data_IF_461143773662
#
_entry.id   IF_461143773662
#
_cell.length_a   1.000
_cell.length_b   1.000
_cell.length_c   1.000
_cell.angle_alpha   90.00
_cell.angle_beta   90.00
_cell.angle_gamma   90.00
#
_symmetry.space_group_name_H-M   'P 1'
#
loop_
_entity.id
_entity.type
_entity.pdbx_description
1 polymer ?
#
# COMPACT_ATOMS: atom_id res chain seq x y z
N UNK A 1 13.75 8.19 -1.02
CA UNK A 1 14.48 6.32 -0.81
C UNK A 1 15.69 6.02 -0.95
N UNK A 2 16.48 6.87 -1.70
CA UNK A 2 17.43 6.04 -2.51
C UNK A 2 18.77 5.92 -1.32
N UNK A 3 19.17 4.00 -1.13
CA UNK A 3 19.95 4.60 0.36
C UNK A 3 19.35 3.73 1.42
N UNK A 4 18.20 4.38 1.54
CA UNK A 4 16.90 4.21 2.62
C UNK A 4 16.86 2.68 3.30
N UNK A 5 16.37 2.17 4.23
CA UNK A 5 15.50 1.16 4.47
C UNK A 5 14.17 1.28 4.16
N UNK A 6 14.01 0.42 3.60
CA UNK A 6 12.26 0.36 3.27
C UNK A 6 11.74 -1.41 3.90
N UNK A 7 10.47 -1.05 4.88
CA UNK A 7 10.06 -2.10 5.25
C UNK A 7 8.39 -2.16 4.72
N UNK A 8 7.81 -2.86 3.66
CA UNK A 8 6.50 -2.56 3.34
C UNK A 8 5.57 -3.93 4.03
N UNK A 9 4.55 -2.76 4.80
CA UNK A 9 3.47 -4.18 4.80
C UNK A 9 2.42 -4.29 3.72
N UNK A 10 2.99 -5.96 3.26
CA UNK A 10 2.78 -6.60 2.03
C UNK A 10 1.13 -6.29 1.69
N UNK A 11 0.76 -7.28 2.41
CA UNK A 11 -0.91 -7.30 1.69
C UNK A 11 -2.22 -6.06 2.23
N UNK A 12 -1.72 -5.14 3.00
CA UNK A 12 -1.93 -3.51 2.85
C UNK A 12 -1.75 -2.70 1.14
N UNK A 13 -0.31 -2.83 1.73
CA UNK A 13 -0.10 -2.06 0.04
C UNK A 13 -0.26 -2.82 -1.33
N UNK A 14 -0.18 -3.39 -1.30
CA UNK A 14 -0.64 -4.74 -2.69
C UNK A 14 -2.15 -4.65 -2.53
N UNK A 15 -2.92 -4.48 -1.44
CA UNK A 15 -4.49 -4.72 -1.95
C UNK A 15 -4.76 -2.99 -2.90
N UNK A 16 -4.35 -1.84 -1.78
CA UNK A 16 -4.64 -0.66 -2.30
C UNK A 16 -4.34 -0.32 -3.90
N UNK A 17 -2.84 -1.28 -4.34
CA UNK A 17 -2.21 -1.27 -5.65
C UNK A 17 -2.93 -1.89 -6.35
N UNK A 18 -3.59 -3.19 -6.01
CA UNK A 18 -4.54 -4.32 -6.83
C UNK A 18 -5.87 -3.60 -7.45
N UNK A 19 -6.43 -2.65 -6.25
CA UNK A 19 -7.52 -1.82 -6.10
C UNK A 19 -7.69 -1.26 -7.33
N UNK A 20 -6.34 -0.18 -7.32
CA UNK A 20 -6.31 0.74 -8.15
C UNK A 20 -6.38 0.32 -9.68
N UNK A 21 -5.89 -0.90 -9.56
CA UNK A 21 -5.04 -1.52 -10.94
C UNK A 21 -6.43 -2.03 -11.74
N UNK A 22 -7.33 -2.81 -10.90
CA UNK A 22 -8.44 -3.37 -11.16
C UNK A 22 -9.66 -2.12 -11.21
N UNK A 23 -9.16 -1.15 -11.35
CA UNK A 23 -10.20 0.12 -11.86
C UNK A 23 -11.38 0.52 -10.60
N UNK A 24 -11.14 -0.18 -9.60
CA UNK A 24 -11.61 -0.22 -7.86
C UNK A 24 -11.46 1.40 -7.84
N UNK A 25 -12.33 2.19 -7.38
CA UNK A 25 -12.21 3.72 -6.19
C UNK A 25 -11.05 3.37 -5.19
N UNK A 26 -10.03 4.37 -5.01
CA UNK A 26 -9.24 4.42 -4.00
C UNK A 26 -8.86 5.98 -3.88
N UNK A 27 -8.78 6.24 -2.24
CA UNK A 27 -9.04 7.36 -1.31
C UNK A 27 -7.96 7.94 -0.96
N UNK A 28 -7.61 9.50 -1.70
CA UNK A 28 -6.46 9.92 -0.79
C UNK A 28 -7.25 10.63 0.52
N UNK A 29 -6.84 10.00 1.68
CA UNK A 29 -7.29 10.50 3.12
C UNK A 29 -7.45 11.76 3.40
N UNK A 30 -7.76 11.99 4.40
CA UNK A 30 -7.01 13.19 4.80
C UNK A 30 -5.94 13.75 5.78
N UNK A 31 -5.33 12.18 5.93
CA UNK A 31 -3.94 12.01 6.57
C UNK A 31 -2.65 11.94 5.00
N UNK A 32 -3.32 12.51 4.06
CA UNK A 32 -2.31 12.30 2.38
C UNK A 32 -1.87 11.15 1.97
N UNK A 33 -2.88 9.94 3.20
CA UNK A 33 -2.62 8.34 2.33
C UNK A 33 -3.44 7.89 1.62
N UNK A 34 -3.21 7.15 0.52
CA UNK A 34 -4.04 6.71 -0.15
C UNK A 34 -4.47 5.09 0.43
N UNK A 35 -5.67 4.89 0.41
CA UNK A 35 -6.41 3.93 1.00
C UNK A 35 -7.74 3.34 -0.12
N UNK A 36 -8.09 1.89 -0.34
CA UNK A 36 -8.95 1.24 -0.96
C UNK A 36 -9.72 1.11 0.13
N UNK A 37 -11.22 0.81 -0.44
CA UNK A 37 -12.50 0.25 -0.12
C UNK A 37 -12.70 -1.20 -0.42
N UNK A 38 -11.57 -2.27 -0.57
CA UNK A 38 -11.67 -3.16 -0.65
C UNK A 38 -12.09 -3.96 0.14
N UNK A 39 -13.44 -4.26 0.81
CA UNK A 39 -13.87 -5.48 2.00
C UNK A 39 -13.25 -6.82 1.57
N UNK A 40 -13.48 -6.91 0.45
CA UNK A 40 -13.13 -8.71 0.00
C UNK A 40 -12.08 -9.21 0.02
N UNK A 41 -10.85 -8.44 0.99
CA UNK A 41 -9.25 -9.47 1.30
C UNK A 41 -8.45 -9.79 -0.02
N UNK A 42 -7.75 -9.85 0.59
CA UNK A 42 -6.31 -10.31 -0.18
C UNK A 42 -6.23 -11.14 -1.25
N UNK A 43 -7.01 -11.65 -1.23
CA UNK A 43 -7.72 -12.89 -2.54
C UNK A 43 -7.86 -12.46 -3.68
N UNK A 44 -7.74 -11.50 -3.98
CA UNK A 44 -7.86 -10.76 -5.51
C UNK A 44 -6.21 -10.49 -5.85
N UNK A 45 -5.40 -10.00 -5.15
CA UNK A 45 -4.30 -9.51 -4.70
C UNK A 45 -3.74 -11.40 -5.42
N UNK A 46 -3.93 -11.84 -4.36
CA UNK A 46 -3.38 -13.47 -4.91
C UNK A 46 -3.54 -13.94 -6.43
N UNK A 47 -4.61 -13.59 -6.63
CA UNK A 47 -4.74 -13.86 -8.41
C UNK A 47 -4.09 -13.18 -9.42
N UNK A 48 -3.57 -12.42 -8.91
CA UNK A 48 -2.78 -11.38 -9.67
C UNK A 48 -1.75 -10.71 -9.28
N UNK A 49 -1.13 -11.70 -8.63
CA UNK A 49 -0.23 -11.38 -7.84
C UNK A 49 1.08 -11.05 -8.51
N UNK A 50 1.20 -11.43 -9.58
CA UNK A 50 2.34 -11.46 -10.68
C UNK A 50 2.47 -10.60 -11.30
N UNK A 51 1.32 -9.41 -11.44
CA UNK A 51 1.58 -8.21 -12.00
C UNK A 51 1.34 -7.10 -11.05
N UNK A 52 0.71 -7.60 -10.20
CA UNK A 52 1.14 -6.47 -8.72
C UNK A 52 2.67 -6.04 -8.36
N UNK A 53 3.03 -7.46 -8.62
CA UNK A 53 4.78 -7.64 -7.92
C UNK A 53 5.65 -7.29 -9.21
N UNK A 54 5.00 -7.33 -10.25
CA UNK A 54 5.90 -6.41 -11.82
C UNK A 54 5.99 -5.23 -11.33
N UNK A 55 4.47 -4.57 -10.37
CA UNK A 55 4.67 -2.82 -10.28
C UNK A 55 5.14 -2.52 -9.20
N UNK A 56 5.53 -3.37 -8.20
CA UNK A 56 6.48 -3.23 -6.88
C UNK A 56 7.63 -3.50 -7.34
N UNK A 57 8.13 -4.25 -8.41
CA UNK A 57 9.79 -4.21 -8.87
C UNK A 57 10.21 -2.87 -9.26
N UNK A 58 9.13 -2.69 -10.67
CA UNK A 58 9.11 -1.15 -11.24
C UNK A 58 9.66 0.41 -10.43
N UNK A 59 8.70 -0.11 -9.62
CA UNK A 59 8.88 1.29 -8.29
C UNK A 59 10.17 1.05 -7.39
N UNK A 60 10.37 0.04 -6.75
CA UNK A 60 11.51 -0.36 -6.30
C UNK A 60 12.90 -0.25 -7.28
N UNK A 61 12.98 -0.52 -8.44
CA UNK A 61 14.01 -0.14 -9.46
C UNK A 61 14.46 1.78 -9.27
N UNK A 62 12.85 2.34 -9.58
CA UNK A 62 13.14 4.03 -9.46
C UNK A 62 13.39 4.40 -8.04
N UNK A 63 12.28 4.43 -7.16
CA UNK A 63 13.25 4.28 -5.68
C UNK A 63 14.41 3.81 -5.04
N UNK A 64 14.50 2.78 -5.36
CA UNK A 64 16.31 2.63 -5.72
C UNK A 64 16.69 2.56 -3.25
N UNK A 65 15.64 2.15 -2.72
CA UNK A 65 15.93 1.59 -1.63
C UNK A 65 17.32 0.94 -1.52
N UNK A 66 17.99 1.21 -0.71
CA UNK A 66 19.54 0.17 0.08
C UNK A 66 19.00 -1.08 0.42
N UNK A 67 17.99 -1.14 1.45
CA UNK A 67 17.42 -2.89 2.37
C UNK A 67 15.83 -2.78 1.54
N UNK A 68 15.21 -3.33 1.07
CA UNK A 68 13.82 -3.46 1.05
C UNK A 68 13.09 -4.61 1.36
N UNK A 69 12.45 -4.74 2.96
CA UNK A 69 11.91 -6.47 3.41
C UNK A 69 10.16 -6.08 2.70
N UNK A 70 10.03 -7.45 2.63
CA UNK A 70 8.16 -7.18 2.36
C UNK A 70 7.78 -8.02 3.38
N UNK A 71 7.32 -7.67 4.01
CA UNK A 71 5.93 -8.31 5.13
C UNK A 71 5.08 -8.76 4.64
N UNK A 72 4.52 -10.14 5.00
CA UNK A 72 2.97 -10.58 4.73
C UNK A 72 2.74 -11.21 6.06
N UNK A 73 1.42 -11.69 6.30
CA UNK A 73 0.99 -12.51 7.05
C UNK A 73 1.33 -13.91 7.16
N UNK A 74 1.68 -14.51 7.25
CA UNK A 74 1.71 -16.20 7.62
C UNK A 74 0.40 -17.18 7.78
N UNK A 75 -0.35 -16.31 8.43
CA UNK A 75 -1.66 -17.15 8.91
C UNK A 75 -3.04 -17.34 7.49
N UNK A 76 -3.00 -16.61 6.51
CA UNK A 76 -3.41 -17.13 5.32
C UNK A 76 -3.01 -18.07 4.55
N UNK A 77 -3.66 -19.36 4.31
CA UNK A 77 -3.15 -20.11 3.34
C UNK A 77 -2.11 -19.91 1.77
N UNK A 78 -2.54 -19.32 1.68
CA UNK A 78 -2.22 -18.08 0.30
C UNK A 78 -0.98 -17.59 0.49
N UNK A 79 -0.53 -16.98 1.55
CA UNK A 79 0.69 -15.85 1.45
C UNK A 79 1.89 -17.00 1.77
N UNK A 80 1.76 -18.17 1.56
CA UNK A 80 3.85 -18.93 0.82
C UNK A 80 3.60 -19.01 -0.22
N UNK A 81 2.41 -19.22 -1.07
CA UNK A 81 2.34 -19.16 -2.22
C UNK A 81 2.76 -17.47 -3.24
N UNK A 82 2.34 -16.47 -2.51
CA UNK A 82 2.59 -15.26 -2.84
C UNK A 82 3.91 -14.56 -2.18
N UNK A 83 4.19 -14.97 -1.35
CA UNK A 83 5.90 -15.06 -1.09
C UNK A 83 6.45 -15.50 -2.08
N UNK A 84 6.04 -16.70 -2.46
CA UNK A 84 7.04 -17.48 -3.54
C UNK A 84 7.10 -16.20 -4.38
N UNK A 85 5.96 -16.31 -5.38
CA UNK A 85 5.67 -15.16 -6.11
C UNK A 85 6.99 -13.94 -6.46
N UNK A 86 6.53 -13.32 -5.22
CA UNK A 86 7.42 -11.83 -4.82
C UNK A 86 9.03 -12.37 -4.96
N UNK A 87 9.72 -13.32 -4.30
CA UNK A 87 10.87 -13.54 -4.10
C UNK A 87 11.61 -13.75 -5.17
N UNK A 88 10.51 -14.78 -6.22
CA UNK A 88 10.72 -14.64 -7.93
C UNK A 88 10.88 -13.55 -8.65
N UNK A 89 9.96 -12.63 -8.53
CA UNK A 89 9.73 -11.50 -9.28
C UNK A 89 10.60 -9.85 -8.71
N UNK A 90 10.85 -10.34 -7.65
CA UNK A 90 11.99 -9.08 -6.95
C UNK A 90 12.53 -9.94 -6.16
N UNK A 91 13.49 -9.79 -6.64
CA UNK A 91 14.71 -10.75 -5.85
C UNK A 91 15.65 -10.02 -5.03
N UNK A 92 15.43 -8.90 -5.29
CA UNK A 92 16.31 -7.98 -4.24
C UNK A 92 15.55 -7.10 -3.00
N UNK A 93 14.36 -7.83 -3.11
CA UNK A 93 13.60 -7.50 -1.55
C UNK A 93 13.61 -8.92 -1.43
N UNK A 94 13.51 -8.70 0.15
CA UNK A 94 13.34 -10.16 1.19
C UNK A 94 12.23 -10.33 1.44
N UNK A 95 11.65 -10.98 1.42
CA UNK A 95 10.25 -11.51 1.94
C UNK A 95 10.01 -12.71 3.06
N UNK A 96 9.57 -11.96 3.94
CA UNK A 96 9.18 -12.24 5.49
C UNK A 96 7.50 -12.68 5.45
N UNK A 97 7.19 -14.35 5.97
CA UNK A 97 6.22 -14.78 6.65
C UNK A 97 6.21 -14.33 8.25
N UNK A 98 4.92 -13.91 8.42
CA UNK A 98 4.99 -13.41 10.14
C UNK A 98 3.52 -13.93 10.20
N UNK A 99 3.51 -14.56 11.69
CA UNK A 99 2.53 -14.63 11.77
C UNK A 99 1.75 -13.31 12.71
N UNK A 100 2.51 -12.15 12.78
CA UNK A 100 1.91 -11.12 13.72
C UNK A 100 2.73 -9.70 12.38
N UNK A 101 2.02 -9.77 11.11
CA UNK A 101 2.79 -8.62 9.99
C UNK A 101 2.96 -7.24 10.71
N UNK A 102 2.30 -6.88 11.13
CA UNK A 102 1.71 -5.48 12.28
C UNK A 102 3.37 -5.12 12.96
N UNK A 103 3.17 -6.08 13.93
CA UNK A 103 4.38 -6.26 15.31
C UNK A 103 5.37 -6.25 14.31
N UNK A 104 5.70 -7.08 13.58
CA UNK A 104 6.90 -7.45 12.59
C UNK A 104 7.29 -5.98 11.77
N UNK A 105 6.64 -5.47 11.03
CA UNK A 105 6.80 -4.06 10.38
C UNK A 105 7.09 -2.93 11.83
N UNK A 106 6.45 -2.74 12.73
CA UNK A 106 6.78 -1.87 14.29
C UNK A 106 8.25 -2.40 14.32
N UNK A 107 8.41 -3.53 14.38
CA UNK A 107 9.99 -3.96 15.10
C UNK A 107 10.76 -3.81 14.10
N UNK A 108 10.57 -3.31 12.68
CA UNK A 108 11.38 -3.31 11.38
C UNK A 108 11.48 -1.08 11.69
N UNK A 109 10.56 -0.76 11.80
CA UNK A 109 10.66 0.75 11.92
C UNK A 109 11.62 1.22 13.09
N UNK A 110 11.22 0.73 14.31
CA UNK A 110 12.30 0.90 15.84
C UNK A 110 13.70 0.36 14.79
N UNK A 111 14.27 0.00 14.15
CA UNK A 111 15.59 -0.64 13.41
C UNK A 111 15.85 0.82 12.18
N UNK A 112 15.17 1.72 12.20
CA UNK A 112 15.22 2.67 11.05
C UNK A 112 14.92 2.79 9.91
N UNK A 113 13.93 1.74 9.95
CA UNK A 113 13.09 1.43 8.28
C UNK A 113 11.61 2.43 8.22
N UNK A 114 11.52 2.83 6.83
CA UNK A 114 10.84 4.04 6.40
C UNK A 114 10.00 2.27 6.18
N UNK A 115 8.38 3.08 6.98
CA UNK A 115 7.68 2.33 6.84
C UNK A 115 6.38 2.37 5.60
N UNK A 116 5.97 1.73 5.19
CA UNK A 116 5.19 1.50 3.88
C UNK A 116 3.72 0.65 4.12
N UNK A 117 2.82 1.78 5.06
CA UNK A 117 1.45 1.16 5.35
C UNK A 117 0.68 2.37 5.31
N UNK A 118 -0.61 2.56 5.09
CA UNK A 118 -1.73 3.32 5.57
C UNK A 118 -2.90 2.64 6.73
N UNK A 119 -1.78 1.56 7.36
CA UNK A 119 -3.11 0.95 8.28
C UNK A 119 -2.62 2.06 9.62
N UNK A 120 -3.50 2.56 10.43
CA UNK A 120 -4.12 3.18 11.16
C UNK A 120 -2.86 2.72 12.19
N UNK A 121 -3.13 1.03 12.61
CA UNK A 121 -2.82 0.77 13.71
C UNK A 121 -1.00 0.52 13.61
N UNK A 122 -0.46 0.72 12.41
CA UNK A 122 1.17 0.77 12.24
C UNK A 122 0.92 2.23 12.65
N UNK A 123 0.61 3.39 11.48
CA UNK A 123 0.60 4.33 11.34
C UNK A 123 1.20 5.38 12.90
N UNK A 124 0.25 4.59 14.09
CA UNK A 124 -0.09 5.48 15.48
C UNK A 124 1.56 5.10 15.82
N UNK A 125 2.30 3.83 15.51
CA UNK A 125 3.19 3.34 16.10
C UNK A 125 4.35 3.89 15.95
N UNK A 126 4.35 4.26 14.62
CA UNK A 126 5.77 4.81 13.84
C UNK A 126 6.32 5.76 13.10
N UNK A 127 7.99 6.62 13.26
CA UNK A 127 7.66 8.01 12.88
C UNK A 127 7.84 8.60 11.53
N UNK A 128 8.33 7.25 10.83
CA UNK A 128 8.58 7.65 9.21
C UNK A 128 7.64 6.56 7.94
N UNK A 129 7.10 7.58 7.77
CA UNK A 129 5.71 6.82 6.92
C UNK A 129 6.74 7.54 5.39
N UNK A 130 5.86 5.82 4.21
CA UNK A 130 5.80 6.37 2.48
C UNK A 130 5.14 5.96 2.07
N UNK A 131 4.19 6.36 1.48
CA UNK A 131 3.32 5.54 0.76
C UNK A 131 3.21 5.34 -0.99
N UNK A 132 3.33 4.12 -0.73
CA UNK A 132 4.15 2.94 -1.44
C UNK A 132 3.24 2.90 -2.75
N UNK A 133 1.98 2.27 -2.35
CA UNK A 133 0.90 1.98 -2.90
C UNK A 133 0.42 3.30 -3.68
N UNK A 134 0.45 4.66 -3.22
CA UNK A 134 0.19 6.13 -4.19
C UNK A 134 1.03 6.54 -5.06
N UNK A 135 2.79 6.34 -4.62
CA UNK A 135 3.74 6.05 -5.37
C UNK A 135 3.45 4.94 -6.75
N UNK A 136 3.02 4.52 -6.53
CA UNK A 136 2.71 3.48 -7.56
C UNK A 136 1.23 3.79 -8.67
N UNK A 137 0.50 3.82 -7.70
CA UNK A 137 -0.88 4.35 -8.65
C UNK A 137 -0.66 5.75 -9.49
N UNK A 138 0.11 6.64 -8.71
CA UNK A 138 0.39 8.06 -9.24
C UNK A 138 1.53 8.13 -10.57
N UNK A 139 2.45 7.07 -10.37
CA UNK A 139 3.48 7.24 -10.89
C UNK A 139 3.48 6.46 -12.01
N UNK A 140 2.75 4.64 -11.90
CA UNK A 140 3.32 3.59 -12.73
C UNK A 140 1.84 2.76 -13.51
N UNK A 141 0.83 3.60 -12.65
CA UNK A 141 -0.45 2.99 -13.96
C UNK A 141 -0.94 3.99 -15.14
N UNK A 142 -1.37 3.89 -15.86
CA UNK A 142 -1.92 4.55 -17.12
C UNK A 142 -3.35 4.49 -16.99
N UNK A 143 -4.16 5.66 -17.03
CA UNK A 143 -5.07 5.76 -17.02
C UNK A 143 -5.48 6.97 -15.71
N UNK A 144 -6.86 7.08 -15.43
CA UNK A 144 -7.32 8.05 -13.94
C UNK A 144 -7.29 6.96 -13.47
N UNK A 145 -6.75 6.20 -12.54
CA UNK A 145 -6.67 5.50 -11.50
C UNK A 145 -7.77 6.38 -10.38
N UNK A 146 -9.08 6.07 -10.26
CA UNK A 146 -9.94 6.65 -9.70
C UNK A 146 -9.92 7.13 -7.93
N UNK A 147 -9.17 7.92 -8.13
CA UNK A 147 -7.99 8.57 -6.87
C UNK A 147 -9.22 9.44 -6.20
N UNK A 148 -10.03 8.85 -5.66
CA UNK A 148 -10.96 10.10 -4.83
C UNK A 148 -10.26 11.51 -3.98
N UNK A 149 -10.47 12.31 -3.93
CA UNK A 149 -9.45 12.95 -2.97
C UNK A 149 -10.84 13.40 -2.07
N UNK A 150 -11.15 12.87 -1.15
CA UNK A 150 -11.85 12.88 0.75
C UNK A 150 -12.10 14.33 0.77
N UNK A 151 -10.85 15.11 1.42
CA UNK A 151 -10.98 16.55 1.61
C UNK A 151 -12.09 16.90 0.84
N UNK A 152 -11.71 16.72 -1.00
CA UNK A 152 -12.04 17.73 -1.76
C UNK A 152 -13.61 17.51 -2.25
N UNK A 153 -13.95 15.97 -1.58
CA UNK A 153 -15.70 15.24 -1.63
C UNK A 153 -16.26 16.05 -0.91
N UNK A 154 -15.38 16.15 0.51
CA UNK A 154 -16.25 16.56 1.70
C UNK A 154 -16.76 18.04 1.35
N UNK A 155 -15.73 19.00 0.88
CA UNK A 155 -15.72 20.28 0.57
C UNK A 155 -17.13 20.58 -0.43
N UNK A 156 -16.98 19.62 -1.51
CA UNK A 156 -17.99 19.86 -2.98
C UNK A 156 -19.56 19.66 -1.97
N UNK A 157 -20.09 18.22 -1.11
CA UNK A 157 -20.56 17.79 -0.60
C UNK A 157 -21.33 19.26 0.42
N UNK A 158 -20.12 19.40 0.87
CA UNK A 158 -20.38 20.29 2.25
C UNK A 158 -21.26 21.51 1.44
N UNK A 159 -20.73 21.70 0.53
CA UNK A 159 -20.71 23.39 -0.01
C UNK A 159 -22.30 23.32 -0.46
N UNK A 160 -22.07 22.07 -0.56
CA UNK A 160 -24.05 21.72 -1.99
C UNK A 160 -24.87 21.47 -1.09
N UNK A 161 -24.78 21.09 0.23
CA UNK A 161 -25.57 21.24 1.44
C UNK A 161 -25.99 22.38 1.81
N UNK A 162 -24.74 23.29 2.15
CA UNK A 162 -25.06 24.91 2.39
C UNK A 162 -26.11 25.69 1.66
N UNK A 163 -25.41 25.36 0.03
CA UNK A 163 -26.49 26.05 -0.87
C UNK A 163 -28.13 25.34 -0.86
N UNK A 164 -28.39 24.25 -0.30
CA UNK A 164 -29.54 23.62 -0.51
C UNK A 164 -30.17 23.56 0.79
N UNK A 165 -29.80 23.49 2.15
CA UNK A 165 -30.28 23.50 3.02
C UNK A 165 -30.65 25.00 3.57
N UNK A 166 -30.47 26.18 3.23
CA UNK A 166 -30.29 27.32 3.16
C UNK A 166 -30.07 28.14 4.98
N UNK A 167 -30.07 29.37 5.27
CA UNK A 167 -29.50 29.54 6.46
C UNK A 167 -30.85 29.59 7.58
#
# INVERSE_FOLDING_TARGET
MKGEKLVVDGFNQLTTVYAAYAGYPVYLCSDHLLRDALLAGPRYVVENISTIARLLAKALEILKPGETLVVLDSQPSWSGRTAQQLRALIPRATVILSRNADKTVIEYAGKGYIVASSDVAILERVDRIFDLARYIVENLLEGPASINNIPHLIEGQHSRWCREAGP
#
